data_IF_108259673614
#
_entry.id   IF_108259673614
#
_cell.length_a   1.000
_cell.length_b   1.000
_cell.length_c   1.000
_cell.angle_alpha   90.00
_cell.angle_beta   90.00
_cell.angle_gamma   90.00
#
_symmetry.space_group_name_H-M   'P 1'
#
loop_
_entity.id
_entity.type
_entity.pdbx_description
1 polymer ?
#
# COMPACT_ATOMS: atom_id res chain seq x y z
N UNK A 1 -52.14 -29.26 14.98
CA UNK A 1 -50.42 -30.10 14.62
C UNK A 1 -50.41 -29.67 13.54
N UNK A 2 -49.06 -29.23 13.13
CA UNK A 2 -48.51 -29.15 11.52
C UNK A 2 -48.72 -27.89 10.55
N UNK A 3 -48.89 -26.60 11.38
CA UNK A 3 -49.13 -25.21 11.29
C UNK A 3 -47.86 -24.33 11.03
N UNK A 4 -47.09 -24.45 12.50
CA UNK A 4 -45.89 -23.29 12.64
C UNK A 4 -44.84 -23.78 12.56
N UNK A 5 -44.15 -24.89 12.42
CA UNK A 5 -42.90 -25.38 11.80
C UNK A 5 -42.25 -25.11 10.91
N UNK A 6 -42.52 -24.84 9.48
CA UNK A 6 -42.37 -24.64 8.57
C UNK A 6 -41.49 -23.11 8.27
N UNK A 7 -41.65 -22.11 9.12
CA UNK A 7 -41.20 -20.64 8.62
C UNK A 7 -39.65 -20.86 9.75
N UNK A 8 -39.67 -21.39 10.79
CA UNK A 8 -38.31 -20.76 12.33
C UNK A 8 -36.61 -21.66 11.47
N UNK A 9 -37.26 -22.87 10.10
CA UNK A 9 -35.69 -23.61 9.86
C UNK A 9 -35.02 -22.69 8.75
N UNK A 10 -35.64 -21.60 7.66
CA UNK A 10 -34.74 -20.90 6.78
C UNK A 10 -33.71 -20.48 7.35
N UNK A 11 -34.15 -19.41 8.69
CA UNK A 11 -33.57 -18.31 9.19
C UNK A 11 -32.74 -18.31 10.17
N UNK A 12 -33.00 -19.56 10.85
CA UNK A 12 -31.70 -20.13 11.60
C UNK A 12 -29.96 -20.67 10.85
N UNK A 13 -30.77 -21.01 9.85
CA UNK A 13 -29.62 -21.15 8.62
C UNK A 13 -28.43 -20.66 8.30
N UNK A 14 -29.18 -18.66 8.23
CA UNK A 14 -28.44 -17.56 8.10
C UNK A 14 -27.37 -17.53 9.00
N UNK A 15 -27.37 -17.60 10.25
CA UNK A 15 -26.82 -17.21 11.22
C UNK A 15 -25.13 -18.03 11.29
N UNK A 16 -25.08 -18.81 10.60
CA UNK A 16 -23.66 -19.49 10.86
C UNK A 16 -22.67 -19.07 9.64
N UNK A 17 -22.58 -17.99 8.52
CA UNK A 17 -21.90 -17.18 7.94
C UNK A 17 -21.23 -16.45 8.96
N UNK A 18 -20.06 -16.91 9.20
CA UNK A 18 -18.73 -16.30 9.78
C UNK A 18 -18.22 -15.56 8.81
N UNK A 19 -18.49 -14.36 7.73
CA UNK A 19 -17.71 -13.60 7.40
C UNK A 19 -16.43 -13.91 7.96
N UNK A 20 -15.60 -14.48 7.87
CA UNK A 20 -13.84 -14.00 8.02
C UNK A 20 -13.39 -13.01 6.85
N UNK A 21 -13.23 -11.77 7.59
CA UNK A 21 -12.60 -10.75 6.52
C UNK A 21 -11.66 -11.53 6.16
N UNK A 22 -11.44 -11.95 5.23
CA UNK A 22 -9.75 -12.67 4.55
C UNK A 22 -9.13 -11.21 4.07
N UNK A 23 -8.44 -10.66 4.84
CA UNK A 23 -7.57 -9.56 4.22
C UNK A 23 -7.12 -9.89 3.02
N UNK A 24 -8.11 -9.51 2.03
CA UNK A 24 -7.59 -9.90 1.06
C UNK A 24 -6.10 -8.99 0.68
N UNK A 25 -4.90 -9.66 0.49
CA UNK A 25 -3.96 -8.97 -0.11
C UNK A 25 -3.94 -8.49 -1.15
N UNK A 26 -4.52 -6.79 -0.78
CA UNK A 26 -4.97 -5.81 -1.79
C UNK A 26 -3.48 -6.12 -3.06
N UNK A 27 -3.54 -6.07 -4.46
CA UNK A 27 -2.62 -5.56 -5.66
C UNK A 27 -1.58 -5.07 -4.31
N UNK A 28 -0.66 -5.44 -4.11
CA UNK A 28 0.71 -3.99 -3.94
C UNK A 28 0.75 -3.29 -4.87
N UNK A 29 0.43 -2.79 -5.82
CA UNK A 29 0.46 -2.06 -6.86
C UNK A 29 -1.00 -0.62 -6.53
N UNK A 30 -1.90 -1.22 -6.40
CA UNK A 30 -2.72 -0.37 -5.97
C UNK A 30 -2.51 0.23 -4.06
N UNK A 31 -2.01 -0.16 -3.66
CA UNK A 31 -1.76 0.11 -2.42
C UNK A 31 -0.81 1.08 -2.43
N UNK A 32 0.86 0.99 -3.27
CA UNK A 32 1.79 1.46 -3.78
C UNK A 32 0.89 2.79 -4.63
N UNK A 33 0.31 2.35 -5.10
CA UNK A 33 -0.30 3.95 -6.08
C UNK A 33 -0.74 4.62 -4.80
N UNK A 34 -1.66 3.92 -3.89
CA UNK A 34 -3.10 5.19 -3.04
C UNK A 34 -1.44 5.96 -2.36
N UNK A 35 -0.44 4.98 -1.51
CA UNK A 35 0.44 5.20 -0.71
C UNK A 35 1.41 6.34 -1.39
N UNK A 36 1.61 6.22 -2.68
CA UNK A 36 2.20 7.00 -3.69
C UNK A 36 1.77 8.50 -3.78
N UNK A 37 0.38 8.38 -3.53
CA UNK A 37 -0.25 9.62 -3.77
C UNK A 37 -0.59 10.71 -2.79
N UNK A 38 -0.68 9.65 -1.29
CA UNK A 38 -1.02 10.34 -0.10
C UNK A 38 0.57 10.66 0.56
N UNK A 39 1.49 10.10 0.30
CA UNK A 39 2.82 10.33 1.20
C UNK A 39 3.88 10.59 0.37
N UNK A 40 3.82 10.66 -1.00
CA UNK A 40 5.32 10.79 -1.56
C UNK A 40 4.94 11.89 -2.48
N UNK A 41 3.81 11.91 -3.48
CA UNK A 41 3.84 12.79 -4.31
C UNK A 41 3.83 14.31 -4.50
N UNK A 42 3.66 14.55 -2.90
CA UNK A 42 3.86 16.01 -2.44
C UNK A 42 4.74 16.38 -3.09
N UNK A 43 6.31 15.81 -2.69
CA UNK A 43 7.64 16.34 -3.27
C UNK A 43 8.12 15.46 -4.03
N UNK A 44 7.29 14.37 -4.58
CA UNK A 44 8.30 13.91 -5.79
C UNK A 44 7.38 13.78 -7.58
N UNK A 45 6.22 14.42 -7.05
CA UNK A 45 5.43 14.79 -8.23
C UNK A 45 4.73 13.65 -8.40
N UNK A 46 3.43 14.04 -9.51
CA UNK A 46 2.76 12.26 -9.68
C UNK A 46 3.26 11.75 -10.45
N UNK A 47 4.51 12.52 -11.16
CA UNK A 47 5.11 11.17 -12.00
C UNK A 47 6.74 10.95 -11.67
N UNK A 48 7.15 11.10 -10.30
CA UNK A 48 7.96 10.89 -9.49
C UNK A 48 9.24 11.93 -10.40
N UNK A 49 8.77 13.14 -11.15
CA UNK A 49 10.09 13.59 -12.09
C UNK A 49 11.05 14.62 -11.20
N UNK A 50 10.90 14.54 -9.60
CA UNK A 50 11.87 15.18 -8.67
C UNK A 50 12.47 13.73 -7.77
N UNK A 51 13.74 14.12 -7.82
CA UNK A 51 14.70 13.63 -6.26
C UNK A 51 14.42 11.88 -6.73
N UNK A 52 14.35 11.23 -7.67
CA UNK A 52 14.18 10.14 -8.17
C UNK A 52 15.28 9.76 -9.18
N UNK A 53 16.26 8.51 -8.80
CA UNK A 53 17.51 8.65 -9.86
C UNK A 53 17.57 6.81 -10.70
N UNK A 54 16.67 6.78 -11.74
CA UNK A 54 16.81 5.49 -11.73
C UNK A 54 18.19 4.51 -12.16
N UNK A 55 19.22 5.27 -11.68
CA UNK A 55 20.79 4.50 -12.09
C UNK A 55 21.10 3.95 -10.58
N UNK A 56 20.37 4.26 -9.65
CA UNK A 56 20.49 3.66 -8.47
C UNK A 56 19.91 2.29 -8.21
N UNK A 57 20.09 1.18 -7.84
CA UNK A 57 19.66 -0.10 -7.95
C UNK A 57 18.80 0.28 -6.54
N UNK A 58 17.73 -1.13 -7.08
CA UNK A 58 15.97 -0.59 -6.45
C UNK A 58 16.74 -1.10 -4.57
N UNK A 59 17.16 -2.19 -4.44
CA UNK A 59 17.54 -2.13 -2.74
C UNK A 59 18.17 -0.67 -2.44
N UNK A 60 19.10 0.38 -3.05
CA UNK A 60 19.14 1.63 -2.65
C UNK A 60 17.91 2.31 -2.05
N UNK A 61 16.78 2.31 -3.33
CA UNK A 61 15.74 3.44 -3.32
C UNK A 61 14.77 2.53 -1.94
N UNK A 62 15.14 1.36 -1.77
CA UNK A 62 13.90 1.17 -0.64
C UNK A 62 14.39 1.32 0.73
N UNK A 63 16.02 1.34 0.57
CA UNK A 63 16.54 1.90 1.95
C UNK A 63 16.23 3.54 2.22
N UNK A 64 16.50 4.03 1.36
CA UNK A 64 15.67 5.75 1.63
C UNK A 64 14.72 5.78 1.48
N UNK A 65 13.69 4.97 1.19
CA UNK A 65 12.26 5.07 1.58
C UNK A 65 12.03 4.56 3.06
N UNK A 66 12.43 3.29 3.61
CA UNK A 66 12.22 3.50 5.10
C UNK A 66 13.44 4.18 5.77
N UNK A 67 14.61 4.66 5.81
CA UNK A 67 15.41 5.34 6.18
C UNK A 67 15.49 7.06 6.34
N UNK A 68 14.61 7.14 4.65
CA UNK A 68 14.92 8.40 4.69
C UNK A 68 16.40 9.17 4.00
N UNK A 69 16.22 10.62 3.61
CA UNK A 69 17.49 10.97 2.99
C UNK A 69 17.24 12.61 3.44
N UNK A 70 18.50 12.91 4.04
CA UNK A 70 19.00 14.35 3.88
C UNK A 70 19.10 14.89 2.29
N UNK A 71 18.75 15.71 1.86
CA UNK A 71 18.71 16.35 0.96
C UNK A 71 20.02 17.60 1.09
N UNK A 72 20.09 18.54 0.07
CA UNK A 72 20.93 19.73 -0.39
C UNK A 72 19.85 21.10 1.19
N UNK A 73 18.66 20.81 0.75
CA UNK A 73 17.92 21.53 1.61
C UNK A 73 16.72 21.10 2.02
N UNK A 74 16.37 21.47 3.27
CA UNK A 74 15.03 21.15 3.80
C UNK A 74 13.55 21.35 2.19
N UNK A 75 12.30 20.55 2.53
CA UNK A 75 12.00 19.40 3.79
C UNK A 75 13.17 18.36 3.27
N UNK A 76 13.68 17.90 3.91
CA UNK A 76 14.41 16.27 4.16
C UNK A 76 12.90 15.20 3.94
N UNK A 77 13.87 14.44 2.94
CA UNK A 77 12.86 13.06 2.91
C UNK A 77 12.72 12.49 4.28
N UNK A 78 11.67 11.85 4.67
CA UNK A 78 11.32 11.42 5.93
C UNK A 78 11.57 10.29 5.26
N UNK A 79 11.71 9.20 6.64
CA UNK A 79 11.91 7.82 6.66
C UNK A 79 10.41 7.24 7.31
N UNK A 80 10.06 6.50 6.75
CA UNK A 80 8.40 5.43 6.96
C UNK A 80 8.76 4.33 7.47
N UNK A 81 9.62 3.80 8.13
CA UNK A 81 10.01 2.68 8.61
C UNK A 81 9.69 2.57 10.21
N UNK A 82 9.93 4.30 10.47
CA UNK A 82 9.44 4.49 12.02
C UNK A 82 8.12 5.04 11.83
N UNK A 83 7.34 4.79 11.03
CA UNK A 83 6.03 4.86 10.94
C UNK A 83 5.48 3.53 10.73
N UNK A 84 6.28 2.37 10.49
CA UNK A 84 5.12 1.32 10.15
C UNK A 84 5.53 0.61 8.91
N UNK A 85 6.17 1.32 7.96
CA UNK A 85 6.30 0.80 5.77
C UNK A 85 7.38 -0.71 6.61
N UNK A 86 6.71 -1.40 6.05
CA UNK A 86 7.46 -2.76 6.09
C UNK A 86 8.52 -2.77 4.65
N UNK A 87 9.78 -3.35 4.67
CA UNK A 87 10.16 -3.68 3.59
C UNK A 87 9.43 -4.25 2.59
N UNK A 88 8.57 -5.46 2.22
CA UNK A 88 7.73 -5.31 0.89
C UNK A 88 6.95 -4.13 0.34
N UNK A 89 6.18 -3.25 1.30
CA UNK A 89 5.78 -1.97 1.07
C UNK A 89 6.30 -1.17 0.46
N UNK A 90 7.59 -1.03 0.84
CA UNK A 90 9.04 -0.06 0.43
C UNK A 90 9.66 -0.55 -1.19
N UNK A 91 9.50 -1.85 -1.06
CA UNK A 91 9.82 -2.77 -2.88
C UNK A 91 8.30 -2.06 -3.50
N UNK A 92 7.07 -2.49 -3.20
CA UNK A 92 6.16 -2.25 -3.93
C UNK A 92 6.20 -0.61 -4.07
N UNK A 93 6.67 0.48 -3.43
CA UNK A 93 6.78 1.93 -4.10
C UNK A 93 8.11 2.04 -4.54
N UNK A 94 9.17 1.49 -4.66
CA UNK A 94 10.04 1.50 -5.18
C UNK A 94 10.07 1.03 -7.09
N UNK A 95 9.05 0.24 -6.81
CA UNK A 95 8.71 -0.80 -8.18
C UNK A 95 7.60 0.33 -9.02
N UNK A 96 6.54 0.82 -8.16
CA UNK A 96 5.34 2.05 -8.47
C UNK A 96 6.24 3.07 -8.76
N UNK A 97 6.90 3.36 -8.44
CA UNK A 97 7.85 5.16 -8.86
C UNK A 97 8.99 4.85 -10.29
N UNK A 98 9.46 3.97 -10.19
CA UNK A 98 10.06 3.25 -11.44
C UNK A 98 9.30 3.10 -13.04
N UNK A 99 8.06 2.41 -12.27
CA UNK A 99 7.14 2.41 -13.76
C UNK A 99 6.18 3.74 -13.83
N UNK A 100 6.46 4.69 -13.49
CA UNK A 100 5.80 5.96 -13.51
C UNK A 100 6.69 6.81 -14.37
N UNK A 101 8.30 6.27 -15.06
CA UNK A 101 8.86 6.85 -15.75
C UNK A 101 9.13 6.17 -17.37
N UNK A 102 8.87 4.81 -16.88
CA UNK A 102 8.50 4.09 -18.27
C UNK A 102 7.25 4.78 -19.17
N UNK A 103 7.44 5.19 -20.49
CA UNK A 103 6.40 5.99 -21.35
C UNK A 103 5.73 4.89 -21.72
#
# INVERSE_FOLDING_TARGET
MTAIIFFAVPVLLLMNFKVTPTKVAASTVDDAATVYKAKCAACHTPKADKFYDPAKPEAEHVQVILKGKKGEKPPYMPGYEAKGMTEDEAKGLAAYMKGLKTP
#
